data_IF_764338221298
#
_entry.id   IF_764338221298
#
_cell.length_a   1.000
_cell.length_b   1.000
_cell.length_c   1.000
_cell.angle_alpha   90.00
_cell.angle_beta   90.00
_cell.angle_gamma   90.00
#
_symmetry.space_group_name_H-M   'P 1'
#
loop_
_entity.id
_entity.type
_entity.pdbx_description
1 polymer ?
#
# COMPACT_ATOMS: atom_id res chain seq x y z
N UNK A 1 9.96 -17.25 -29.74
CA UNK A 1 10.51 -18.08 -28.41
C UNK A 1 9.24 -17.21 -27.74
N UNK A 2 7.80 -18.82 -27.12
CA UNK A 2 6.86 -18.52 -26.72
C UNK A 2 6.79 -18.31 -25.33
N UNK A 3 6.86 -17.18 -24.66
CA UNK A 3 6.73 -17.11 -23.29
C UNK A 3 5.46 -17.61 -22.44
N UNK A 4 5.37 -18.64 -21.84
CA UNK A 4 4.46 -19.34 -21.04
C UNK A 4 4.17 -19.46 -19.72
N UNK A 5 3.64 -18.22 -18.95
CA UNK A 5 2.90 -17.83 -18.10
C UNK A 5 2.72 -18.88 -17.45
N UNK A 6 3.33 -19.58 -16.58
CA UNK A 6 2.88 -20.34 -15.18
C UNK A 6 1.42 -19.85 -14.53
N UNK A 7 0.29 -20.15 -14.68
CA UNK A 7 -0.38 -19.21 -13.97
C UNK A 7 -1.14 -19.33 -12.90
N UNK A 8 -1.10 -20.96 -12.85
CA UNK A 8 -0.91 -21.65 -10.97
C UNK A 8 -0.15 -20.98 -10.13
N UNK A 9 1.30 -20.21 -11.18
CA UNK A 9 2.94 -20.23 -9.67
C UNK A 9 2.40 -18.73 -9.36
N UNK A 10 2.00 -17.84 -10.64
CA UNK A 10 0.83 -16.18 -10.48
C UNK A 10 0.47 -16.16 -9.38
N UNK A 11 -1.23 -16.90 -9.49
CA UNK A 11 -2.08 -17.27 -8.65
C UNK A 11 -1.71 -17.64 -7.18
N UNK A 12 -0.60 -18.12 -6.94
CA UNK A 12 -0.56 -18.08 -5.26
C UNK A 12 0.68 -17.09 -4.89
N UNK A 13 1.72 -16.65 -6.22
CA UNK A 13 2.32 -15.14 -5.59
C UNK A 13 1.66 -14.12 -5.43
N UNK A 14 0.35 -13.88 -6.03
CA UNK A 14 -1.04 -12.90 -6.21
C UNK A 14 -1.71 -13.00 -4.66
N UNK A 15 -1.83 -14.69 -4.49
CA UNK A 15 -2.31 -14.62 -3.33
C UNK A 15 -1.58 -14.65 -2.20
N UNK A 16 -0.31 -14.33 -1.96
CA UNK A 16 0.66 -14.13 -0.52
C UNK A 16 0.51 -12.89 -1.03
N UNK A 17 0.54 -12.07 -2.07
CA UNK A 17 0.98 -10.50 -2.25
C UNK A 17 -0.39 -9.59 -1.59
N UNK A 18 -1.56 -10.46 -1.80
CA UNK A 18 -2.76 -9.81 -1.32
C UNK A 18 -2.84 -9.83 0.30
N UNK A 19 -2.58 -10.78 0.69
CA UNK A 19 -2.33 -11.31 2.17
C UNK A 19 -1.04 -10.33 2.65
N UNK A 20 -0.20 -9.61 1.87
CA UNK A 20 0.99 -9.14 2.52
C UNK A 20 0.07 -7.55 2.56
N UNK A 21 -0.41 -7.57 1.62
CA UNK A 21 -0.94 -5.98 1.28
C UNK A 21 -1.64 -5.62 2.39
N UNK A 22 -3.07 -6.61 2.51
CA UNK A 22 -3.83 -6.36 3.82
C UNK A 22 -3.03 -6.72 5.01
N UNK A 23 -1.88 -7.14 5.52
CA UNK A 23 -1.52 -6.75 6.76
C UNK A 23 -0.88 -5.61 6.98
N UNK A 24 -0.19 -5.04 5.74
CA UNK A 24 0.51 -3.63 5.85
C UNK A 24 -0.84 -2.76 6.03
N UNK A 25 -2.07 -2.46 5.33
CA UNK A 25 -3.22 -1.85 5.35
C UNK A 25 -3.52 -1.63 6.84
N UNK A 26 -3.97 -2.69 7.46
CA UNK A 26 -3.76 -3.33 9.26
C UNK A 26 -3.15 -2.72 9.42
N UNK A 27 -1.66 -2.76 9.53
CA UNK A 27 -0.50 -2.61 10.40
C UNK A 27 -0.63 -0.93 10.14
N UNK A 28 -0.73 0.05 8.83
CA UNK A 28 -0.61 1.52 8.79
C UNK A 28 -2.00 1.98 9.74
N UNK A 29 -3.23 1.05 9.23
CA UNK A 29 -3.94 2.05 10.40
C UNK A 29 -4.01 1.40 11.51
N UNK A 30 -3.75 0.75 11.80
CA UNK A 30 -3.66 0.51 13.68
C UNK A 30 -1.83 1.46 14.01
N UNK A 31 -1.36 1.69 13.43
CA UNK A 31 -0.51 3.10 13.73
C UNK A 31 -1.10 4.41 13.65
N UNK A 32 -1.63 4.73 12.75
CA UNK A 32 -2.73 6.13 12.63
C UNK A 32 -3.10 6.18 13.76
N UNK A 33 -4.10 5.33 14.17
CA UNK A 33 -4.93 5.20 15.11
C UNK A 33 -3.69 5.15 16.74
N UNK A 34 -3.03 4.84 16.94
CA UNK A 34 -1.75 5.28 18.17
C UNK A 34 -1.39 6.41 17.99
N UNK A 35 -1.39 6.91 16.93
CA UNK A 35 -0.12 8.52 16.77
C UNK A 35 -1.63 9.87 17.19
N UNK A 36 -2.63 9.44 17.00
CA UNK A 36 -3.84 9.89 17.17
C UNK A 36 -4.30 9.89 18.31
N UNK A 37 -4.60 9.29 18.71
CA UNK A 37 -4.73 8.83 20.31
C UNK A 37 -3.35 9.45 21.16
N UNK A 38 -1.88 9.54 20.62
CA UNK A 38 -1.28 9.74 21.48
C UNK A 38 -0.90 11.68 21.38
N UNK A 39 -1.43 11.57 19.99
CA UNK A 39 -1.91 13.68 20.28
C UNK A 39 -2.96 14.10 20.68
N UNK A 40 -4.04 13.55 20.97
CA UNK A 40 -5.10 13.52 21.57
C UNK A 40 -4.75 13.67 22.90
N UNK A 41 -3.83 12.65 23.33
CA UNK A 41 -3.48 12.89 25.38
C UNK A 41 -2.90 14.33 25.46
N UNK A 42 -2.54 15.25 24.63
CA UNK A 42 -1.81 16.06 24.46
C UNK A 42 -0.30 16.22 25.80
N UNK A 43 0.22 15.19 25.82
CA UNK A 43 1.23 14.62 26.76
C UNK A 43 2.38 15.83 27.01
N UNK A 44 2.72 16.85 26.24
CA UNK A 44 3.41 17.47 26.02
C UNK A 44 3.08 19.02 27.11
N UNK A 45 1.68 18.51 27.39
CA UNK A 45 1.00 20.12 28.45
C UNK A 45 0.95 21.45 27.44
N UNK A 46 0.61 22.63 28.30
CA UNK A 46 -0.29 23.66 28.13
C UNK A 46 0.91 24.94 28.20
N UNK A 47 1.92 24.15 29.02
CA UNK A 47 3.05 25.25 29.53
C UNK A 47 3.39 25.99 27.72
N UNK A 48 4.78 27.02 28.37
CA UNK A 48 5.56 27.48 27.18
C UNK A 48 6.37 26.46 26.44
N UNK A 49 6.69 25.46 27.25
CA UNK A 49 7.68 24.88 26.21
C UNK A 49 6.80 23.50 25.81
N UNK A 50 5.57 23.12 25.79
CA UNK A 50 4.45 21.99 25.28
C UNK A 50 4.16 23.42 24.32
N UNK A 51 3.71 24.45 24.38
CA UNK A 51 3.06 25.38 23.44
C UNK A 51 4.23 25.44 21.89
N UNK A 52 5.64 25.37 22.56
CA UNK A 52 6.57 25.39 21.24
C UNK A 52 6.63 24.01 20.56
N UNK A 53 6.62 23.26 21.51
CA UNK A 53 6.87 21.71 20.92
C UNK A 53 5.86 21.42 19.80
N UNK A 54 4.38 21.64 20.12
CA UNK A 54 3.17 21.57 19.60
C UNK A 54 3.06 22.08 18.13
N UNK A 55 3.47 23.85 18.13
CA UNK A 55 4.55 24.00 17.17
C UNK A 55 5.11 24.04 16.34
N UNK A 56 6.65 23.30 16.53
CA UNK A 56 7.57 22.67 16.12
C UNK A 56 6.62 21.54 15.18
N UNK A 57 6.72 20.58 16.11
CA UNK A 57 5.94 19.21 16.03
C UNK A 57 5.12 19.29 14.82
N UNK A 58 4.32 20.11 14.47
CA UNK A 58 2.62 20.71 13.60
C UNK A 58 3.43 21.57 12.59
N UNK A 59 4.35 21.92 12.65
CA UNK A 59 5.08 22.38 11.69
C UNK A 59 5.51 22.01 9.89
N UNK A 60 4.83 22.40 8.81
CA UNK A 60 4.98 21.81 7.68
C UNK A 60 4.03 20.76 7.65
N UNK A 61 2.56 20.89 8.36
CA UNK A 61 1.93 19.82 8.08
C UNK A 61 2.47 18.46 9.20
N UNK A 62 3.37 18.18 10.00
CA UNK A 62 4.02 17.40 10.81
C UNK A 62 3.79 15.71 10.52
N UNK A 63 2.90 15.30 11.31
CA UNK A 63 2.84 13.99 10.69
C UNK A 63 2.09 13.44 10.37
N UNK A 64 1.00 14.17 10.23
CA UNK A 64 -0.34 14.38 8.79
C UNK A 64 0.79 13.56 7.66
N UNK A 65 1.81 14.20 7.15
CA UNK A 65 2.70 14.10 5.89
C UNK A 65 3.05 12.51 6.23
N UNK A 66 3.41 12.04 7.45
CA UNK A 66 4.06 10.74 7.84
C UNK A 66 2.91 9.49 7.15
N UNK A 67 2.03 10.25 8.10
CA UNK A 67 0.18 9.04 7.88
C UNK A 67 0.17 9.11 6.45
N UNK A 68 0.13 10.15 5.82
CA UNK A 68 -0.25 10.26 4.40
C UNK A 68 0.65 9.63 3.64
N UNK A 69 1.62 9.85 4.18
CA UNK A 69 3.22 8.90 3.10
C UNK A 69 2.84 7.48 3.10
N UNK A 70 2.56 6.65 4.88
CA UNK A 70 2.28 5.29 5.00
C UNK A 70 1.42 4.47 4.00
N UNK A 71 -0.05 5.32 4.09
CA UNK A 71 -1.43 4.90 3.53
C UNK A 71 -0.84 5.27 2.22
N UNK A 72 -0.17 5.97 1.53
CA UNK A 72 -0.29 5.83 -0.12
C UNK A 72 1.10 4.66 -0.38
N UNK A 73 1.95 4.25 0.57
CA UNK A 73 2.55 3.04 0.47
C UNK A 73 1.79 2.01 0.17
N UNK A 74 1.02 1.88 1.49
CA UNK A 74 0.05 0.79 1.39
C UNK A 74 -0.87 -0.01 0.00
N UNK A 75 -1.52 1.74 -0.38
CA UNK A 75 -2.24 1.45 -1.26
C UNK A 75 -1.50 1.23 -2.65
N UNK A 76 -0.24 1.57 -2.57
CA UNK A 76 0.51 1.23 -4.00
C UNK A 76 0.30 -0.31 -3.69
N UNK A 77 1.14 -0.94 -2.76
CA UNK A 77 1.05 -2.73 -2.82
C UNK A 77 -0.10 -3.25 -2.98
N UNK A 78 -1.30 -2.67 -3.33
CA UNK A 78 -2.79 -3.12 -3.57
C UNK A 78 -2.15 -3.09 -5.20
N UNK A 79 -2.62 -1.67 -5.44
CA UNK A 79 -2.53 -1.51 -6.95
C UNK A 79 -1.37 -2.13 -8.09
N UNK A 80 0.04 -2.68 -7.12
CA UNK A 80 1.13 -3.04 -8.08
C UNK A 80 0.23 -4.66 -8.21
N UNK A 81 -0.23 -5.47 -7.34
CA UNK A 81 -0.68 -6.47 -7.47
C UNK A 81 -2.11 -6.52 -8.17
N UNK A 82 -2.95 -5.64 -8.68
CA UNK A 82 -3.61 -5.00 -9.48
C UNK A 82 -2.73 -5.39 -10.85
N UNK A 83 -2.06 -4.47 -10.97
CA UNK A 83 -1.63 -4.54 -12.61
C UNK A 83 -0.78 -5.28 -12.87
N UNK A 84 -0.35 -6.60 -11.79
CA UNK A 84 0.15 -7.81 -12.25
C UNK A 84 -1.07 -8.47 -12.64
N UNK A 85 -1.98 -9.11 -11.98
CA UNK A 85 -2.91 -9.49 -12.51
C UNK A 85 -3.92 -9.22 -13.97
N UNK A 86 -3.46 -7.99 -14.11
CA UNK A 86 -3.96 -7.71 -15.44
C UNK A 86 -2.96 -7.81 -16.27
N UNK A 87 -1.80 -7.42 -16.24
CA UNK A 87 -0.66 -7.89 -16.56
C UNK A 87 -0.72 -9.41 -17.18
N UNK A 88 -0.86 -10.51 -16.32
CA UNK A 88 -1.00 -11.88 -16.78
C UNK A 88 -2.16 -12.27 -17.86
N UNK A 89 -3.55 -11.57 -17.19
CA UNK A 89 -4.96 -12.10 -18.15
C UNK A 89 -5.17 -11.66 -19.73
N UNK A 90 -3.75 -10.16 -19.77
CA UNK A 90 -3.75 -9.57 -21.16
C UNK A 90 -3.05 -10.43 -21.62
N UNK A 91 -1.87 -11.25 -20.89
CA UNK A 91 -0.79 -11.77 -22.24
C UNK A 91 -1.38 -13.21 -22.22
N UNK A 92 -2.35 -14.06 -21.75
CA UNK A 92 -2.95 -15.32 -22.03
C UNK A 92 -3.65 -14.90 -22.86
N UNK A 93 -4.61 -13.42 -22.85
CA UNK A 93 -5.57 -14.02 -23.88
C UNK A 93 -4.71 -13.21 -25.60
N UNK A 94 -3.68 -12.43 -25.64
CA UNK A 94 -3.00 -12.53 -26.24
C UNK A 94 -2.27 -13.77 -27.02
N UNK A 95 -1.81 -14.66 -26.45
CA UNK A 95 -1.27 -15.69 -26.02
C UNK A 95 -2.52 -16.94 -27.02
N UNK A 96 -3.62 -16.99 -26.49
CA UNK A 96 -5.29 -17.51 -27.10
C UNK A 96 -5.07 -17.20 -28.40
N UNK A 97 -5.11 -15.52 -29.03
CA UNK A 97 -5.56 -14.78 -30.38
C UNK A 97 -4.43 -15.14 -31.23
N UNK A 98 -3.42 -15.55 -30.72
CA UNK A 98 -2.38 -15.81 -31.43
C UNK A 98 -1.52 -17.16 -32.32
N UNK A 99 -2.71 -18.41 -31.10
CA UNK A 99 -2.74 -19.48 -31.56
C UNK A 99 -3.95 -19.99 -32.47
N UNK A 100 -5.74 -19.02 -32.30
CA UNK A 100 -6.53 -19.17 -33.08
C UNK A 100 -6.33 -18.49 -34.94
N UNK A 101 -5.29 -17.65 -35.04
CA UNK A 101 -4.69 -17.42 -35.99
C UNK A 101 -3.36 -18.41 -37.02
N UNK A 102 -3.60 -19.40 -36.14
CA UNK A 102 -2.64 -19.93 -37.18
C UNK A 102 -3.28 -21.71 -37.41
N UNK A 103 -4.34 -21.57 -36.71
CA UNK A 103 -5.39 -22.75 -37.14
C UNK A 103 -5.87 -22.49 -38.40
#
# INVERSE_FOLDING_TARGET
>A
MTLRIDRRLVEKGLAHWDAMAAGLDDAVAEAVARIERLHAATPWGDDSAGREFRRAYTEGDGPNLVIAWARAQAARMSDSGTAVRQSVDGSAEAEAASFDRRV
#
